data_IF_957668637910
#
_entry.id   IF_957668637910
#
_cell.length_a   1.000
_cell.length_b   1.000
_cell.length_c   1.000
_cell.angle_alpha   90.00
_cell.angle_beta   90.00
_cell.angle_gamma   90.00
#
_symmetry.space_group_name_H-M   'P 1'
#
loop_
_entity.id
_entity.type
_entity.pdbx_description
1 polymer ?
#
# COMPACT_ATOMS: atom_id res chain seq x y z
N UNK A 1 -70.98 37.67 8.91
CA UNK A 1 -70.29 37.44 7.74
C UNK A 1 -69.04 38.04 7.17
N UNK A 2 -68.08 37.73 6.74
CA UNK A 2 -66.80 37.96 5.76
C UNK A 2 -65.66 38.69 6.42
N UNK A 3 -64.81 37.63 6.87
CA UNK A 3 -63.29 37.32 6.36
C UNK A 3 -62.81 38.70 6.51
N UNK A 4 -61.63 38.88 7.34
CA UNK A 4 -60.11 39.36 7.13
C UNK A 4 -59.03 38.58 7.73
N UNK A 5 -57.94 37.54 7.27
CA UNK A 5 -56.78 37.29 7.72
C UNK A 5 -55.62 38.37 6.99
N UNK A 6 -54.87 38.50 8.36
CA UNK A 6 -53.42 38.80 7.73
C UNK A 6 -52.50 38.11 9.20
N UNK A 7 -51.85 36.94 8.63
CA UNK A 7 -50.71 36.51 10.22
C UNK A 7 -49.54 36.77 8.67
N UNK A 8 -48.64 38.12 8.72
CA UNK A 8 -47.77 38.77 8.40
C UNK A 8 -46.47 37.73 8.81
N UNK A 9 -45.88 37.34 7.57
CA UNK A 9 -44.56 37.15 7.44
C UNK A 9 -43.93 36.05 8.30
N UNK A 10 -44.02 35.16 7.43
CA UNK A 10 -43.38 34.09 7.97
C UNK A 10 -41.85 34.43 6.88
N UNK A 11 -40.91 34.27 7.59
CA UNK A 11 -39.66 34.81 7.12
C UNK A 11 -39.02 33.37 6.28
N UNK A 12 -39.21 33.35 5.02
CA UNK A 12 -39.09 32.40 3.98
C UNK A 12 -37.47 32.76 3.76
N UNK A 13 -37.19 33.79 4.36
CA UNK A 13 -35.54 33.92 4.22
C UNK A 13 -34.81 32.97 4.90
N UNK A 14 -34.84 32.58 6.11
CA UNK A 14 -33.95 32.09 7.14
C UNK A 14 -34.11 30.59 6.73
N UNK A 15 -34.96 29.92 6.07
CA UNK A 15 -34.57 28.73 5.94
C UNK A 15 -33.83 28.21 5.03
N UNK A 16 -33.36 29.11 4.00
CA UNK A 16 -32.53 28.52 3.02
C UNK A 16 -31.22 29.03 3.34
N UNK A 17 -30.65 29.34 4.00
CA UNK A 17 -29.17 29.54 4.97
C UNK A 17 -28.57 28.16 5.56
N UNK A 18 -29.42 27.33 5.91
CA UNK A 18 -29.38 26.30 6.95
C UNK A 18 -28.98 25.10 5.66
N UNK A 19 -29.31 25.42 4.64
CA UNK A 19 -28.91 24.25 3.70
C UNK A 19 -27.93 23.96 3.28
N UNK A 20 -26.83 24.69 2.80
CA UNK A 20 -25.95 24.79 2.12
C UNK A 20 -24.32 24.94 3.23
N UNK A 21 -24.35 24.42 4.24
CA UNK A 21 -23.09 24.46 5.01
C UNK A 21 -22.77 22.92 5.58
N UNK A 22 -23.06 22.08 5.12
CA UNK A 22 -22.79 20.93 4.72
C UNK A 22 -21.86 20.26 3.68
N UNK A 23 -20.86 21.02 3.43
CA UNK A 23 -19.59 20.96 2.81
C UNK A 23 -19.05 20.13 3.82
N UNK A 24 -19.01 18.86 4.13
CA UNK A 24 -18.46 17.75 4.47
C UNK A 24 -16.98 17.88 3.63
N UNK A 25 -16.00 18.55 4.18
CA UNK A 25 -14.67 18.43 4.04
C UNK A 25 -14.37 16.96 4.47
N UNK A 26 -14.54 15.83 3.13
CA UNK A 26 -14.28 14.82 2.90
C UNK A 26 -12.66 15.25 3.08
N UNK A 27 -12.18 14.82 4.47
CA UNK A 27 -10.94 15.04 4.45
C UNK A 27 -10.23 13.76 3.41
N UNK A 28 -9.56 13.83 2.94
CA UNK A 28 -8.98 13.06 1.99
C UNK A 28 -7.43 12.70 2.94
N UNK A 29 -8.51 11.47 3.74
CA UNK A 29 -7.30 10.50 4.39
C UNK A 29 -6.17 10.25 3.11
N UNK A 30 -5.27 10.50 2.71
CA UNK A 30 -4.21 9.99 2.21
C UNK A 30 -3.58 8.75 3.72
N UNK A 31 -4.20 7.67 2.87
CA UNK A 31 -3.96 6.79 3.69
C UNK A 31 -3.99 5.68 2.78
N UNK A 32 -3.39 4.66 3.71
CA UNK A 32 -3.10 3.06 2.52
C UNK A 32 -4.70 2.24 2.57
N UNK A 33 -5.45 2.57 2.08
CA UNK A 33 -7.23 2.75 1.85
C UNK A 33 -7.65 1.18 2.04
N UNK A 34 -6.51 0.18 1.45
CA UNK A 34 -6.87 -1.33 1.08
C UNK A 34 -5.69 -2.31 1.37
N UNK A 35 -5.19 -1.98 3.19
CA UNK A 35 -4.28 -2.78 3.22
C UNK A 35 -3.83 -4.58 3.20
N UNK A 36 -3.30 -4.97 2.27
CA UNK A 36 -3.10 -6.02 2.02
C UNK A 36 -3.06 -7.10 3.20
N UNK A 37 -3.74 -7.90 3.06
CA UNK A 37 -4.01 -8.91 4.15
C UNK A 37 -2.63 -10.30 3.87
N UNK A 38 -2.36 -10.12 2.35
CA UNK A 38 -1.95 -11.39 2.14
C UNK A 38 -1.26 -10.69 0.70
N UNK A 39 -0.10 -11.54 0.21
CA UNK A 39 0.72 -11.17 -1.06
C UNK A 39 0.43 -12.34 -1.71
N UNK A 40 0.05 -12.67 -3.67
CA UNK A 40 -0.10 -13.51 -4.00
C UNK A 40 -0.74 -14.47 -3.45
N UNK A 41 -1.68 -15.26 -2.81
CA UNK A 41 -1.97 -15.97 -1.97
C UNK A 41 -1.51 -16.40 -0.75
N UNK A 42 -0.20 -15.62 -0.23
CA UNK A 42 0.60 -16.34 0.60
C UNK A 42 0.21 -15.24 1.87
N UNK A 43 -0.83 -15.35 3.11
CA UNK A 43 -0.78 -14.51 4.35
C UNK A 43 0.49 -14.38 5.27
N UNK A 44 0.00 -13.02 5.25
CA UNK A 44 1.26 -12.59 6.26
C UNK A 44 1.72 -13.44 7.93
N UNK A 45 2.93 -13.62 8.04
CA UNK A 45 2.58 -14.91 9.39
C UNK A 45 3.10 -16.77 8.76
N UNK A 46 2.99 -16.16 7.47
CA UNK A 46 2.82 -18.11 7.34
C UNK A 46 3.55 -18.72 7.31
N UNK A 47 3.77 -19.97 7.92
CA UNK A 47 5.04 -20.55 8.09
C UNK A 47 5.41 -21.07 6.47
N UNK A 48 6.49 -21.41 6.48
CA UNK A 48 7.56 -21.97 5.07
C UNK A 48 7.07 -22.91 4.89
N UNK A 49 6.90 -23.91 5.88
CA UNK A 49 6.59 -25.35 5.70
C UNK A 49 5.25 -25.89 5.24
N UNK A 50 4.77 -24.84 4.95
CA UNK A 50 3.03 -24.79 4.72
C UNK A 50 2.89 -24.96 3.35
N UNK A 51 3.84 -24.30 2.68
CA UNK A 51 3.82 -23.65 1.47
C UNK A 51 4.50 -24.82 0.24
N UNK A 52 4.12 -24.65 -0.93
CA UNK A 52 5.14 -25.51 -1.96
C UNK A 52 5.33 -24.47 -2.87
N UNK A 53 6.31 -25.38 -3.53
CA UNK A 53 7.44 -24.41 -4.83
C UNK A 53 8.30 -23.50 -3.92
N UNK A 54 8.52 -23.35 -3.02
CA UNK A 54 9.51 -22.25 -2.62
C UNK A 54 10.62 -22.85 -2.56
N UNK A 55 11.74 -21.91 -3.42
CA UNK A 55 13.30 -21.95 -3.56
C UNK A 55 14.14 -21.70 -2.86
N UNK A 56 15.24 -21.83 -1.79
CA UNK A 56 15.65 -21.48 -1.29
C UNK A 56 16.76 -20.27 -2.16
N UNK A 57 16.77 -19.18 -1.55
CA UNK A 57 18.03 -18.15 -2.38
C UNK A 57 19.01 -17.69 -1.24
N UNK A 58 18.60 -17.52 -0.39
CA UNK A 58 19.61 -16.48 0.91
C UNK A 58 18.77 -16.76 1.77
N UNK A 59 20.03 -16.67 2.62
CA UNK A 59 19.70 -16.55 4.20
C UNK A 59 21.12 -15.47 4.87
N UNK A 60 20.01 -14.93 6.38
CA UNK A 60 20.78 -13.62 7.04
C UNK A 60 20.47 -14.05 8.08
N UNK A 61 21.27 -14.65 8.96
CA UNK A 61 20.93 -14.88 10.20
C UNK A 61 19.09 -15.74 10.67
N UNK A 62 18.13 -15.24 10.67
CA UNK A 62 17.13 -15.60 11.24
C UNK A 62 16.31 -15.13 10.04
N UNK A 63 16.79 -14.44 9.15
CA UNK A 63 16.05 -14.31 7.92
C UNK A 63 16.48 -15.19 6.39
N UNK A 64 15.64 -15.98 6.06
CA UNK A 64 15.66 -16.46 4.70
C UNK A 64 14.57 -16.06 3.56
N UNK A 65 15.14 -16.16 2.52
CA UNK A 65 14.57 -15.78 1.42
C UNK A 65 14.57 -16.52 0.21
N UNK A 66 13.13 -16.65 -0.43
CA UNK A 66 13.26 -17.63 -1.53
C UNK A 66 12.36 -16.99 -2.70
N UNK A 67 12.61 -18.03 -3.89
CA UNK A 67 11.51 -17.67 -4.83
C UNK A 67 10.89 -18.64 -4.77
N UNK A 68 9.32 -18.72 -5.66
CA UNK A 68 8.46 -19.48 -5.73
C UNK A 68 8.59 -19.96 -6.99
N UNK A 69 8.33 -21.04 -7.47
CA UNK A 69 8.49 -21.99 -8.54
C UNK A 69 6.58 -21.43 -9.68
N UNK A 70 7.06 -20.79 -10.64
CA UNK A 70 6.01 -20.36 -11.94
C UNK A 70 5.23 -19.33 -11.54
N UNK A 71 5.88 -18.26 -10.38
CA UNK A 71 5.22 -17.58 -9.97
C UNK A 71 5.20 -16.41 -11.04
N UNK A 72 4.02 -15.80 -11.18
CA UNK A 72 3.74 -15.13 -12.37
C UNK A 72 4.29 -13.58 -11.88
N UNK A 73 5.37 -13.33 -12.99
CA UNK A 73 6.31 -12.22 -13.03
C UNK A 73 6.08 -11.12 -13.40
N UNK A 74 4.54 -10.38 -13.14
CA UNK A 74 3.86 -9.42 -13.27
C UNK A 74 2.92 -9.01 -12.44
N UNK A 75 2.77 -7.46 -12.83
CA UNK A 75 1.75 -7.30 -11.92
C UNK A 75 0.88 -6.28 -12.66
N UNK A 76 -1.03 -6.50 -13.16
CA UNK A 76 -1.43 -5.82 -14.02
C UNK A 76 -0.32 -6.52 -15.29
N UNK A 77 -0.24 -5.06 -15.90
CA UNK A 77 0.32 -5.02 -17.41
C UNK A 77 2.05 -4.76 -17.57
N UNK A 78 2.53 -5.07 -16.28
CA UNK A 78 3.93 -4.99 -15.51
C UNK A 78 4.89 -6.02 -15.59
N UNK A 79 5.82 -6.09 -16.65
CA UNK A 79 6.74 -7.35 -16.39
C UNK A 79 7.63 -6.80 -15.07
N UNK A 80 7.75 -7.97 -14.01
CA UNK A 80 8.69 -7.93 -13.09
C UNK A 80 10.04 -8.82 -13.66
N UNK A 81 11.18 -9.04 -13.17
CA UNK A 81 12.55 -9.42 -13.53
C UNK A 81 12.65 -10.72 -11.86
N UNK A 82 11.85 -10.40 -11.03
CA UNK A 82 11.65 -11.44 -10.13
C UNK A 82 10.72 -11.05 -8.69
N UNK A 83 10.81 -12.06 -7.83
CA UNK A 83 9.90 -12.14 -7.08
C UNK A 83 10.69 -12.85 -6.35
N UNK A 84 11.07 -12.29 -4.74
CA UNK A 84 11.74 -12.85 -3.50
C UNK A 84 10.97 -12.47 -2.37
N UNK A 85 10.46 -13.57 -1.61
CA UNK A 85 9.48 -13.66 -0.48
C UNK A 85 10.71 -14.00 0.78
N UNK A 86 10.45 -12.81 1.75
CA UNK A 86 11.19 -12.64 2.53
C UNK A 86 10.58 -13.82 4.15
N UNK A 87 11.31 -14.27 4.83
CA UNK A 87 10.72 -15.07 6.30
C UNK A 87 11.78 -15.01 7.25
N UNK A 88 11.18 -14.61 8.62
CA UNK A 88 11.73 -13.90 9.52
C UNK A 88 11.25 -15.43 10.59
N UNK A 89 12.56 -16.30 11.21
CA UNK A 89 11.93 -17.66 11.97
C UNK A 89 10.83 -17.98 11.34
N UNK A 90 11.33 -18.98 9.78
CA UNK A 90 10.24 -19.44 9.08
C UNK A 90 9.21 -18.87 8.84
N UNK A 91 8.80 -17.55 9.51
CA UNK A 91 7.50 -16.74 9.28
C UNK A 91 7.41 -15.60 8.14
N UNK A 92 6.26 -15.89 7.00
CA UNK A 92 6.54 -14.58 6.00
C UNK A 92 5.87 -13.58 6.42
N UNK A 93 7.11 -12.39 6.11
CA UNK A 93 7.13 -10.99 6.98
C UNK A 93 7.54 -9.97 5.48
N UNK A 94 8.14 -10.53 4.27
CA UNK A 94 8.28 -9.54 3.05
C UNK A 94 8.13 -10.25 2.04
N UNK A 95 7.26 -9.28 0.97
CA UNK A 95 7.73 -9.44 -0.33
C UNK A 95 8.46 -8.36 -1.26
N UNK A 96 9.43 -8.75 -2.26
CA UNK A 96 10.04 -8.21 -3.06
C UNK A 96 9.71 -8.52 -4.01
N UNK A 97 9.18 -6.96 -5.00
CA UNK A 97 8.94 -7.59 -6.71
C UNK A 97 10.00 -6.79 -7.28
N UNK A 98 11.13 -6.72 -8.08
CA UNK A 98 11.92 -6.30 -8.92
C UNK A 98 11.21 -6.19 -10.35
N UNK A 99 12.12 -4.79 -10.81
CA UNK A 99 11.54 -4.50 -11.92
C UNK A 99 13.08 -3.42 -12.99
N UNK A 100 12.82 -3.34 -13.84
CA UNK A 100 13.43 -2.40 -15.09
C UNK A 100 12.83 -1.55 -15.57
N UNK A 101 13.66 -0.76 -15.98
CA UNK A 101 13.34 0.99 -16.20
C UNK A 101 12.44 1.66 -15.73
N UNK A 102 12.21 3.08 -16.02
CA UNK A 102 11.25 4.56 -15.69
C UNK A 102 10.21 3.75 -15.91
N UNK A 103 9.63 3.87 -17.04
CA UNK A 103 8.33 3.67 -17.27
C UNK A 103 7.83 2.20 -16.36
N UNK A 104 8.38 1.11 -16.33
CA UNK A 104 7.39 0.31 -15.17
C UNK A 104 7.65 1.41 -14.02
N UNK A 105 8.10 2.06 -13.13
CA UNK A 105 8.35 2.49 -12.30
C UNK A 105 6.88 3.46 -11.91
N UNK A 106 6.70 4.53 -13.35
CA UNK A 106 5.88 5.31 -13.37
C UNK A 106 4.42 4.59 -13.17
N UNK A 107 4.14 3.61 -14.12
CA UNK A 107 3.45 2.94 -14.20
C UNK A 107 3.09 1.67 -12.61
N UNK A 108 4.01 1.14 -12.44
CA UNK A 108 3.55 0.48 -11.17
C UNK A 108 3.12 1.87 -9.73
N UNK A 109 3.93 2.76 -9.63
CA UNK A 109 3.05 4.03 -8.87
C UNK A 109 1.89 4.04 -8.95
N UNK A 110 1.44 3.86 -10.44
CA UNK A 110 0.19 4.68 -10.43
C UNK A 110 -1.47 3.16 -10.70
N UNK A 111 -0.38 1.66 -10.62
CA UNK A 111 -1.56 0.78 -9.89
C UNK A 111 -1.37 0.58 -8.78
N UNK A 112 -0.04 0.95 -8.03
CA UNK A 112 -0.42 0.95 -6.50
C UNK A 112 -0.91 1.76 -6.18
N UNK A 113 -1.29 3.51 -6.59
CA UNK A 113 -1.59 4.13 -6.62
C UNK A 113 -3.72 4.20 -6.01
N UNK A 114 -3.64 3.34 -7.51
CA UNK A 114 -5.25 3.17 -7.70
C UNK A 114 -5.37 1.90 -6.86
N UNK A 115 -4.60 0.95 -6.14
CA UNK A 115 -4.67 -0.01 -5.27
C UNK A 115 -5.23 0.38 -3.64
N UNK A 116 -3.72 1.52 -3.11
CA UNK A 116 -3.64 1.66 -2.30
C UNK A 116 -3.97 2.83 -1.73
N UNK A 117 -4.70 3.60 -2.07
CA UNK A 117 -4.41 5.20 -2.47
C UNK A 117 -3.70 5.77 -2.43
N UNK A 118 -3.40 7.17 -2.16
CA UNK A 118 -2.26 8.38 -2.35
C UNK A 118 -1.20 7.48 -1.45
N UNK A 119 0.36 7.83 -2.20
CA UNK A 119 1.61 7.20 -1.31
C UNK A 119 1.97 8.57 -1.02
N UNK A 120 2.92 8.49 0.26
CA UNK A 120 3.53 9.51 0.99
C UNK A 120 4.74 9.30 0.26
N UNK A 121 5.58 11.02 -0.33
CA UNK A 121 6.73 11.04 -0.75
C UNK A 121 7.42 12.03 -0.14
N UNK A 122 8.59 11.81 0.29
CA UNK A 122 9.37 12.76 1.14
C UNK A 122 9.63 13.46 0.00
N UNK A 123 10.38 14.89 -0.23
CA UNK A 123 10.56 15.73 -0.48
C UNK A 123 12.13 15.30 -0.94
N UNK A 124 12.91 14.84 -0.15
CA UNK A 124 14.21 14.60 -0.31
C UNK A 124 14.90 13.25 -1.45
N UNK A 125 13.19 12.24 -0.96
CA UNK A 125 13.78 11.36 -2.07
C UNK A 125 12.69 10.99 -2.85
N UNK A 126 12.90 11.45 -4.09
CA UNK A 126 11.92 11.47 -5.04
C UNK A 126 11.73 10.57 -5.68
N UNK A 127 12.33 9.09 -5.60
CA UNK A 127 12.71 8.02 -6.43
C UNK A 127 11.76 7.66 -5.16
N UNK A 128 11.46 7.33 -4.40
CA UNK A 128 10.85 6.52 -3.41
C UNK A 128 9.30 6.99 -2.88
N UNK A 129 8.36 5.97 -3.02
CA UNK A 129 7.07 6.30 -2.83
C UNK A 129 6.56 5.50 -1.65
N UNK A 130 5.79 5.59 -0.66
CA UNK A 130 5.52 5.36 0.90
C UNK A 130 4.06 4.91 1.00
N UNK A 131 3.79 3.89 1.07
CA UNK A 131 2.34 3.82 1.82
C UNK A 131 2.33 2.51 3.06
N UNK A 132 1.97 3.44 4.01
CA UNK A 132 2.00 2.73 5.53
C UNK A 132 0.60 2.59 5.67
N UNK A 133 0.82 1.24 6.32
CA UNK A 133 -0.78 0.45 7.20
C UNK A 133 -0.44 0.81 8.87
N UNK A 134 -1.97 -0.53 9.21
CA UNK A 134 -1.72 -0.44 9.90
C UNK A 134 -0.57 -1.53 10.38
N UNK A 135 -0.49 -2.63 9.49
CA UNK A 135 0.46 -3.37 9.64
C UNK A 135 1.33 -3.69 8.74
N UNK A 136 1.00 -3.16 7.57
CA UNK A 136 2.12 -3.36 6.38
C UNK A 136 2.58 -2.19 5.74
N UNK A 137 3.38 -1.94 5.62
CA UNK A 137 4.35 -0.95 4.99
C UNK A 137 4.79 -1.49 3.75
N UNK A 138 4.48 -0.73 2.52
CA UNK A 138 4.60 -0.85 1.05
C UNK A 138 5.58 0.39 0.39
N UNK A 139 6.82 -0.38 0.07
CA UNK A 139 7.76 1.00 -0.70
C UNK A 139 8.15 0.57 -1.64
N UNK A 140 7.85 1.74 -3.13
CA UNK A 140 8.31 1.67 -4.52
C UNK A 140 9.39 2.25 -4.58
N UNK A 141 10.37 2.05 -4.92
CA UNK A 141 11.56 2.72 -5.06
C UNK A 141 12.47 2.50 -6.55
N UNK A 142 13.17 3.61 -6.90
CA UNK A 142 13.70 3.43 -8.30
C UNK A 142 15.02 4.00 -8.22
N UNK A 143 16.05 3.31 -8.88
CA UNK A 143 17.79 4.01 -8.79
C UNK A 143 17.78 3.84 -10.30
N UNK A 144 17.96 5.33 -10.72
CA UNK A 144 18.25 5.58 -11.49
C UNK A 144 19.90 5.43 -12.65
N UNK A 145 20.66 5.14 -11.42
CA UNK A 145 22.13 4.54 -12.15
C UNK A 145 22.00 3.03 -12.63
N UNK A 146 20.94 2.22 -11.78
CA UNK A 146 20.79 0.93 -12.26
C UNK A 146 19.99 0.80 -13.14
N UNK A 147 19.00 1.70 -13.51
CA UNK A 147 17.50 1.93 -13.92
C UNK A 147 16.66 1.01 -14.06
N UNK A 148 16.88 0.16 -12.52
CA UNK A 148 16.01 -0.59 -11.67
C UNK A 148 15.54 0.30 -10.38
N UNK A 149 13.95 -0.62 -10.25
CA UNK A 149 13.76 -0.75 -9.16
C UNK A 149 13.03 -1.91 -8.48
N UNK A 150 12.82 -1.64 -7.29
CA UNK A 150 11.85 -2.50 -6.04
C UNK A 150 10.62 -1.81 -5.84
N UNK A 151 9.69 -3.00 -5.66
CA UNK A 151 7.96 -2.76 -4.53
C UNK A 151 8.95 -3.83 -3.44
N UNK A 152 8.67 -3.15 -2.48
CA UNK A 152 8.50 -4.25 -1.07
C UNK A 152 7.22 -3.93 -0.32
N UNK A 153 6.83 -5.33 0.01
CA UNK A 153 6.13 -4.97 1.29
C UNK A 153 6.99 -5.78 2.17
N UNK A 154 6.22 -5.27 3.62
CA UNK A 154 7.08 -5.44 5.01
C UNK A 154 5.82 -5.81 5.89
N UNK A 155 5.82 -6.94 6.66
CA UNK A 155 4.86 -7.11 7.95
C UNK A 155 5.21 -6.62 9.01
N UNK A 156 5.11 -5.20 9.27
CA UNK A 156 5.31 -4.66 10.59
C UNK A 156 5.58 -5.41 12.15
N UNK A 157 4.61 -6.71 11.92
CA UNK A 157 4.74 -6.97 13.34
C UNK A 157 5.82 -8.12 13.64
N UNK A 158 6.51 -8.51 12.48
CA UNK A 158 7.60 -9.12 12.19
C UNK A 158 8.86 -8.75 11.81
N UNK A 159 8.68 -7.63 10.96
CA UNK A 159 9.69 -6.73 10.53
C UNK A 159 10.38 -5.95 12.46
N UNK A 160 9.41 -5.53 13.08
CA UNK A 160 10.36 -4.39 14.27
C UNK A 160 10.81 -5.83 15.21
N UNK A 161 10.68 -6.92 15.30
CA UNK A 161 10.98 -8.34 15.60
C UNK A 161 12.71 -8.20 14.99
N UNK A 162 12.30 -8.30 14.05
CA UNK A 162 14.01 -8.70 13.51
C UNK A 162 14.86 -7.45 13.19
N UNK A 163 14.01 -5.69 13.17
CA UNK A 163 15.21 -4.60 13.62
C UNK A 163 15.38 -4.84 14.79
N UNK A 164 14.88 -5.05 16.30
CA UNK A 164 14.84 -5.03 17.62
C UNK A 164 16.06 -6.05 17.97
N UNK A 165 16.45 -6.87 16.64
CA UNK A 165 17.97 -7.86 16.98
C UNK A 165 18.95 -7.59 16.95
N UNK A 166 19.06 -6.19 15.64
CA UNK A 166 20.27 -5.81 14.83
C UNK A 166 20.78 -4.69 15.66
N UNK A 167 20.36 -4.01 16.74
CA UNK A 167 20.65 -3.10 17.91
C UNK A 167 21.01 -3.50 19.59
#
# INVERSE_FOLDING_TARGET
>A
MKLANKVSGLNLLSLLIALALTLSISSFVSGFSDEPSEFRGIKWGTEIGTLKGMEFLAQDGDLKFFERQNDPLTIENVQLDAVVYGFYRDQFFSAMAYYASLANFLNLKDVLSRKHGEPFRPAETPNRYFWSGEKVDLLLIYDENTMSGRISYFYKPLQSQAEGRQQ
#
